data_IF_632910553939
#
_entry.id   IF_632910553939
#
_cell.length_a   1.000
_cell.length_b   1.000
_cell.length_c   1.000
_cell.angle_alpha   90.00
_cell.angle_beta   90.00
_cell.angle_gamma   90.00
#
_symmetry.space_group_name_H-M   'P 1'
#
loop_
_entity.id
_entity.type
_entity.pdbx_description
1 polymer ?
#
# COMPACT_ATOMS: atom_id res chain seq x y z
N UNK A 1 -2.53 -4.14 8.08
CA UNK A 1 -2.69 -2.21 7.45
C UNK A 1 -3.50 -1.38 8.62
N UNK A 2 -2.76 -1.52 9.62
CA UNK A 2 -3.74 -1.32 11.11
C UNK A 2 -2.88 0.48 11.55
N UNK A 3 -2.36 0.75 10.56
CA UNK A 3 -1.39 2.20 10.97
C UNK A 3 -2.25 3.34 9.91
N UNK A 4 -3.69 2.70 9.06
CA UNK A 4 -3.60 4.29 7.86
C UNK A 4 -4.54 4.23 8.72
N UNK A 5 -5.66 4.41 9.40
CA UNK A 5 -7.13 4.50 10.03
C UNK A 5 -7.16 5.81 10.67
N UNK A 6 -6.01 6.39 10.73
CA UNK A 6 -6.06 8.01 12.14
C UNK A 6 -5.26 9.34 10.95
N UNK A 7 -5.30 8.79 9.53
CA UNK A 7 -5.48 10.55 8.93
C UNK A 7 -5.89 11.22 9.02
N UNK A 8 -6.60 11.99 10.17
CA UNK A 8 -7.69 12.89 10.61
C UNK A 8 -6.49 14.42 9.46
N UNK A 9 -7.04 14.81 8.26
CA UNK A 9 -7.29 15.88 7.95
C UNK A 9 -6.30 16.63 8.43
N UNK A 10 -4.43 16.52 8.52
CA UNK A 10 -3.46 16.90 8.04
C UNK A 10 -3.76 18.17 7.15
N UNK A 11 -2.76 19.09 6.67
CA UNK A 11 -2.70 20.47 6.06
C UNK A 11 -1.67 19.22 5.04
N UNK A 12 -1.71 19.90 3.90
CA UNK A 12 -0.76 19.34 2.56
C UNK A 12 0.27 19.15 3.00
N UNK A 13 1.05 20.02 3.40
CA UNK A 13 2.62 19.95 4.04
C UNK A 13 2.40 18.63 5.09
N UNK A 14 1.58 18.40 5.94
CA UNK A 14 1.56 17.58 7.15
C UNK A 14 1.68 16.04 6.40
N UNK A 15 0.75 16.29 5.68
CA UNK A 15 0.52 14.82 5.06
C UNK A 15 1.25 14.71 3.81
N UNK A 16 2.38 15.36 3.12
CA UNK A 16 3.31 15.00 2.68
C UNK A 16 4.60 14.57 3.19
N UNK A 17 4.65 14.68 4.77
CA UNK A 17 5.53 14.41 5.93
C UNK A 17 5.40 13.29 6.28
N UNK A 18 3.85 13.20 6.56
CA UNK A 18 3.20 11.57 7.11
C UNK A 18 3.99 10.62 5.64
N UNK A 19 3.44 11.25 4.80
CA UNK A 19 3.69 9.99 3.94
C UNK A 19 5.65 9.55 3.75
N UNK A 20 6.18 10.67 3.72
CA UNK A 20 7.54 10.40 3.23
C UNK A 20 7.80 9.68 4.80
N UNK A 21 7.55 9.98 5.91
CA UNK A 21 7.91 9.45 7.35
C UNK A 21 7.84 7.60 7.19
N UNK A 22 6.36 8.00 6.36
CA UNK A 22 5.66 6.12 6.50
C UNK A 22 6.48 5.52 5.37
N UNK A 23 7.10 6.17 4.09
CA UNK A 23 7.84 5.32 2.98
C UNK A 23 8.96 4.69 3.70
N UNK A 24 9.66 5.77 4.69
CA UNK A 24 10.80 5.39 5.35
C UNK A 24 11.15 4.33 5.75
N UNK A 25 9.76 4.37 6.59
CA UNK A 25 9.50 3.00 7.79
C UNK A 25 9.55 1.56 7.24
N UNK A 26 8.75 1.93 5.99
CA UNK A 26 8.91 1.06 5.28
C UNK A 26 9.77 0.20 4.89
N UNK A 27 10.70 1.28 4.14
CA UNK A 27 11.85 0.33 3.00
C UNK A 27 13.03 0.69 4.08
N UNK A 28 12.98 0.56 5.13
CA UNK A 28 13.62 0.61 6.22
C UNK A 28 14.44 -0.91 6.70
N UNK A 29 13.70 -1.89 6.25
CA UNK A 29 14.01 -3.23 6.33
C UNK A 29 14.88 -3.77 5.31
N UNK A 30 14.91 -3.03 3.97
CA UNK A 30 15.45 -3.51 2.67
C UNK A 30 15.10 -4.72 2.37
N UNK A 31 13.37 -4.39 2.40
CA UNK A 31 12.56 -5.29 0.82
C UNK A 31 11.59 -4.93 0.22
N UNK A 32 11.36 -4.91 -0.78
CA UNK A 32 10.87 -5.02 -1.67
C UNK A 32 9.15 -5.12 -1.06
N UNK A 33 8.09 -4.10 -1.63
CA UNK A 33 6.84 -3.91 -1.19
C UNK A 33 6.20 -3.70 -1.65
N UNK A 34 5.27 -5.35 -1.09
CA UNK A 34 3.71 -5.68 -2.50
C UNK A 34 2.79 -4.68 -1.54
N UNK A 35 1.76 -4.49 -2.81
CA UNK A 35 0.74 -3.78 -2.49
C UNK A 35 -0.37 -3.52 -3.62
N UNK A 36 -1.59 -3.79 -3.40
CA UNK A 36 -2.83 -3.77 -4.10
C UNK A 36 -2.73 -2.97 -5.46
N UNK A 37 -3.49 -3.23 -6.75
CA UNK A 37 -3.37 -2.43 -7.60
C UNK A 37 -5.13 -1.92 -8.02
N UNK A 38 -5.26 -0.76 -6.51
CA UNK A 38 -6.42 -0.56 -6.38
C UNK A 38 -6.64 0.39 -7.57
N UNK A 39 -8.39 0.25 -8.25
CA UNK A 39 -8.61 1.14 -8.46
C UNK A 39 -8.92 2.79 -7.96
N UNK A 40 -8.39 3.33 -7.12
CA UNK A 40 -7.86 4.52 -6.29
C UNK A 40 -9.01 5.77 -7.15
N UNK A 41 -8.61 6.22 -8.10
CA UNK A 41 -9.87 6.84 -8.74
C UNK A 41 -11.01 6.49 -8.87
N UNK A 42 -11.48 5.27 -9.27
CA UNK A 42 -13.08 4.50 -9.00
C UNK A 42 -13.04 4.66 -7.81
N UNK A 43 -12.43 4.23 -6.66
CA UNK A 43 -13.13 4.52 -4.94
C UNK A 43 -13.17 5.65 -4.65
N UNK A 44 -11.81 6.63 -5.02
CA UNK A 44 -12.41 8.19 -4.89
C UNK A 44 -13.98 8.66 -5.23
N UNK A 45 -15.10 7.80 -6.42
CA UNK A 45 -15.65 8.38 -6.69
C UNK A 45 -17.11 7.77 -6.01
N UNK A 46 -16.69 6.59 -5.21
CA UNK A 46 -17.85 6.16 -4.27
C UNK A 46 -18.29 6.34 -2.74
N UNK A 47 -19.12 5.83 -2.29
CA UNK A 47 -19.23 6.66 -0.55
C UNK A 47 -17.84 6.34 0.12
N UNK A 48 -16.57 5.79 -0.55
CA UNK A 48 -15.54 5.90 0.27
C UNK A 48 -14.46 7.03 -0.31
N UNK A 49 -15.67 8.09 -0.80
CA UNK A 49 -14.26 9.13 -1.27
C UNK A 49 -13.66 9.80 -0.74
N UNK A 50 -14.24 10.31 0.52
CA UNK A 50 -13.56 10.92 1.33
C UNK A 50 -12.55 10.59 1.99
N UNK A 51 -13.01 9.31 2.39
CA UNK A 51 -11.49 8.84 3.28
C UNK A 51 -10.55 8.41 2.45
N UNK A 52 -10.82 7.97 0.90
CA UNK A 52 -9.74 7.97 -0.03
C UNK A 52 -8.96 9.37 -0.46
N UNK A 53 -9.96 10.76 -0.62
CA UNK A 53 -9.24 11.97 -0.73
C UNK A 53 -8.20 12.30 0.56
N UNK A 54 -8.76 12.41 1.81
CA UNK A 54 -7.98 12.15 3.04
C UNK A 54 -7.20 11.78 3.51
N UNK A 55 -6.95 10.32 2.46
CA UNK A 55 -5.70 9.41 2.95
C UNK A 55 -4.76 10.01 1.95
N UNK A 56 -5.05 10.58 0.77
CA UNK A 56 -3.86 10.71 -0.11
C UNK A 56 -2.79 9.59 -1.12
N UNK A 57 -4.19 8.62 -0.66
CA UNK A 57 -3.34 7.00 -1.44
C UNK A 57 -2.65 7.56 -2.77
N UNK A 58 -3.01 8.03 -3.76
CA UNK A 58 -2.54 8.13 -5.27
C UNK A 58 -1.04 8.73 -5.08
N UNK A 59 -0.90 9.73 -3.79
CA UNK A 59 0.16 10.84 -3.49
C UNK A 59 1.08 9.86 -2.82
N UNK A 60 0.85 9.00 -1.96
CA UNK A 60 1.81 7.83 -1.07
C UNK A 60 2.15 6.87 -1.73
N UNK A 61 1.61 6.14 -2.91
CA UNK A 61 1.86 5.49 -3.49
C UNK A 61 3.02 6.00 -4.44
N UNK A 62 3.20 7.25 -5.15
CA UNK A 62 3.98 7.87 -5.91
C UNK A 62 5.26 8.07 -5.34
N UNK A 63 5.13 8.50 -4.00
CA UNK A 63 5.96 9.21 -2.51
C UNK A 63 7.20 7.27 -2.96
N UNK A 64 6.37 6.18 -2.34
CA UNK A 64 6.75 4.87 -2.06
C UNK A 64 7.44 4.61 -3.11
N UNK A 65 6.67 4.48 -4.19
CA UNK A 65 7.57 3.90 -5.37
C UNK A 65 8.94 4.97 -5.91
N UNK A 66 9.25 6.03 -5.58
CA UNK A 66 10.63 6.76 -5.97
C UNK A 66 11.41 7.09 -4.92
N UNK A 67 10.68 6.62 -3.62
CA UNK A 67 11.63 6.55 -2.32
C UNK A 67 12.26 4.86 -2.40
N UNK A 68 11.62 4.11 -2.61
CA UNK A 68 11.71 2.33 -2.88
C UNK A 68 12.92 2.79 -4.08
N UNK A 69 12.44 3.16 -5.45
CA UNK A 69 14.03 3.07 -6.25
C UNK A 69 15.37 3.32 -6.07
N UNK A 70 14.97 4.98 -5.49
CA UNK A 70 16.25 5.51 -4.82
C UNK A 70 17.27 4.41 -3.69
N UNK A 71 16.44 3.33 -2.84
CA UNK A 71 16.88 2.66 -1.99
C UNK A 71 17.23 1.33 -2.76
N UNK A 72 17.13 0.74 -3.94
CA UNK A 72 17.10 -0.05 -4.86
C UNK A 72 16.33 -1.07 -4.66
N UNK A 73 15.28 -0.41 -4.26
CA UNK A 73 13.88 -1.98 -3.89
C UNK A 73 12.84 -1.05 -5.22
N UNK A 74 11.88 -1.98 -4.84
CA UNK A 74 10.68 -1.89 -6.04
C UNK A 74 9.60 -2.09 -5.40
N UNK A 75 8.60 -1.32 -5.57
CA UNK A 75 7.21 -1.43 -5.23
C UNK A 75 6.59 -2.15 -6.48
N UNK A 76 5.64 -3.41 -5.54
CA UNK A 76 4.88 -4.39 -6.88
C UNK A 76 3.44 -4.70 -6.62
N UNK A 77 2.71 -3.80 -8.18
CA UNK A 77 1.45 -3.72 -8.06
C UNK A 77 0.67 -5.12 -8.08
N UNK A 78 -0.38 -5.58 -7.30
CA UNK A 78 -0.43 -7.28 -7.23
C UNK A 78 -2.03 -6.88 -7.73
N UNK A 79 -2.58 -8.05 -8.51
CA UNK A 79 -4.25 -8.00 -8.88
C UNK A 79 -4.64 -8.25 -7.20
N UNK A 80 -5.67 -7.02 -6.52
CA UNK A 80 -6.80 -7.13 -5.57
C UNK A 80 -7.74 -7.98 -5.83
N UNK A 81 -8.03 -8.68 -6.31
CA UNK A 81 -8.98 -9.59 -6.77
C UNK A 81 -8.86 -11.16 -5.55
N UNK A 82 -10.08 -11.41 -4.70
CA UNK A 82 -9.88 -12.15 -3.63
C UNK A 82 -8.95 -11.90 -2.56
N UNK A 83 -7.97 -10.73 -2.16
CA UNK A 83 -6.94 -10.64 -1.41
C UNK A 83 -7.34 -10.82 -0.08
N UNK A 84 -8.90 -10.17 0.30
CA UNK A 84 -9.13 -10.05 1.45
C UNK A 84 -9.85 -11.36 1.62
N UNK A 85 -10.74 -12.10 0.78
CA UNK A 85 -11.50 -13.23 1.10
C UNK A 85 -10.55 -14.59 0.59
N UNK A 86 -9.84 -14.82 0.02
CA UNK A 86 -9.13 -15.37 -0.37
C UNK A 86 -8.16 -16.26 1.69
N UNK A 87 -8.46 -17.08 1.88
CA UNK A 87 -7.64 -17.26 3.08
C UNK A 87 -5.97 -17.77 2.70
N UNK A 88 -5.18 -17.31 3.31
CA UNK A 88 -3.83 -16.84 3.45
C UNK A 88 -2.93 -18.72 4.00
N UNK A 89 -3.48 -19.18 4.28
CA UNK A 89 -3.34 -20.54 4.86
C UNK A 89 -3.48 -21.86 3.88
N UNK A 90 -4.94 -21.34 3.40
CA UNK A 90 -4.91 -22.71 2.60
C UNK A 90 -5.86 -22.69 1.13
N UNK A 91 -5.81 -20.62 0.84
CA UNK A 91 -6.09 -20.58 -0.43
C UNK A 91 -7.63 -20.53 -0.79
N UNK A 92 -8.65 -21.34 -0.03
CA UNK A 92 -10.25 -21.21 -0.17
C UNK A 92 -10.73 -19.58 0.18
N UNK A 93 -11.96 -19.39 -0.75
CA UNK A 93 -12.83 -18.27 -0.37
C UNK A 93 -13.63 -18.03 0.44
N UNK A 94 -13.19 -17.22 1.82
CA UNK A 94 -14.37 -17.06 2.86
C UNK A 94 -14.92 -15.72 2.66
N UNK A 95 -16.00 -15.51 2.06
CA UNK A 95 -16.78 -14.58 2.06
C UNK A 95 -16.81 -13.95 3.28
N UNK A 96 -16.76 -12.20 2.55
CA UNK A 96 -16.84 -11.65 3.35
C UNK A 96 -17.76 -9.90 3.30
N UNK A 97 -17.79 -8.92 4.02
CA UNK A 97 -18.68 -8.19 3.81
C UNK A 97 -17.10 -7.18 4.43
N UNK A 98 -17.61 -5.71 3.72
CA UNK A 98 -16.03 -4.73 4.07
C UNK A 98 -16.38 -4.26 5.54
N UNK A 99 -17.64 -4.07 6.45
CA UNK A 99 -17.40 -4.42 7.67
C UNK A 99 -16.81 -5.21 8.34
N UNK A 100 -16.82 -6.66 7.73
CA UNK A 100 -15.77 -7.67 8.66
C UNK A 100 -14.58 -7.48 8.98
N UNK A 101 -14.16 -7.10 9.87
CA UNK A 101 -12.84 -7.46 10.11
C UNK A 101 -11.90 -8.47 10.63
N UNK A 102 -12.65 -9.31 10.90
CA UNK A 102 -11.86 -10.98 10.99
C UNK A 102 -12.29 -11.96 9.95
N UNK A 103 -11.39 -12.73 10.13
CA UNK A 103 -11.22 -13.69 9.11
C UNK A 103 -10.89 -15.08 10.14
N UNK A 104 -11.97 -15.15 10.19
CA UNK A 104 -12.46 -17.04 10.39
C UNK A 104 -12.33 -18.48 9.29
N UNK A 105 -11.45 -18.73 8.75
CA UNK A 105 -11.63 -19.74 7.99
C UNK A 105 -12.09 -20.83 8.23
N UNK A 106 -13.36 -21.42 7.94
CA UNK A 106 -14.11 -22.58 8.24
C UNK A 106 -13.36 -23.74 7.67
N UNK A 107 -12.35 -23.57 6.54
CA UNK A 107 -11.27 -24.70 5.57
C UNK A 107 -10.37 -25.78 6.74
N UNK A 108 -9.75 -24.41 7.32
CA UNK A 108 -8.71 -24.75 7.97
C UNK A 108 -8.58 -24.26 9.22
N UNK A 109 -9.45 -23.54 9.95
CA UNK A 109 -9.52 -22.91 11.69
C UNK A 109 -8.68 -21.96 11.53
N UNK A 110 -7.89 -21.18 10.21
CA UNK A 110 -7.12 -19.68 10.93
C UNK A 110 -8.01 -18.74 10.94
N UNK A 111 -7.44 -17.62 12.30
CA UNK A 111 -8.56 -16.88 12.81
C UNK A 111 -7.45 -15.63 13.27
N UNK A 112 -7.64 -14.82 11.81
CA UNK A 112 -6.70 -13.30 12.04
C UNK A 112 -7.34 -12.28 11.67
N UNK A 113 -6.59 -11.09 12.15
CA UNK A 113 -7.32 -9.97 11.59
C UNK A 113 -7.12 -10.06 9.90
N UNK A 114 -8.28 -9.60 9.41
CA UNK A 114 -8.48 -8.96 7.72
C UNK A 114 -7.70 -8.91 7.20
N UNK A 115 -6.83 -7.48 7.36
CA UNK A 115 -6.07 -6.71 6.33
C UNK A 115 -4.59 -7.50 6.92
N UNK A 116 -4.70 -7.97 7.81
CA UNK A 116 -3.16 -9.22 7.94
C UNK A 116 -3.27 -10.52 7.13
N UNK A 117 -4.93 -10.72 7.47
CA UNK A 117 -4.18 -12.12 6.05
C UNK A 117 -4.57 -11.45 4.17
N UNK A 118 -5.15 -10.33 4.29
CA UNK A 118 -4.85 -9.80 2.82
C UNK A 118 -3.34 -9.55 2.42
N UNK A 119 -2.47 -8.98 3.78
CA UNK A 119 -1.08 -8.50 3.84
C UNK A 119 -0.14 -9.78 3.36
N UNK A 120 -0.64 -10.95 3.76
CA UNK A 120 0.17 -12.13 3.69
C UNK A 120 -0.34 -12.47 2.05
N UNK A 121 -1.78 -12.71 1.32
CA UNK A 121 -2.01 -12.97 0.02
C UNK A 121 -1.20 -12.11 -0.94
N UNK A 122 -1.07 -10.67 -0.09
CA UNK A 122 -0.63 -9.62 -1.33
C UNK A 122 0.88 -10.10 -1.46
N UNK A 123 1.47 -10.16 -0.59
CA UNK A 123 3.08 -10.76 -0.21
C UNK A 123 3.05 -12.19 -1.19
N UNK A 124 2.66 -13.25 -0.76
CA UNK A 124 2.87 -14.74 -1.96
C UNK A 124 2.30 -14.30 -3.56
N UNK A 125 1.50 -13.43 -3.93
CA UNK A 125 1.20 -12.51 -4.97
C UNK A 125 2.33 -11.90 -5.52
N UNK A 126 3.37 -11.31 -4.70
CA UNK A 126 4.26 -9.69 -5.09
C UNK A 126 5.36 -10.72 -5.08
N UNK A 127 5.72 -11.93 -4.18
CA UNK A 127 6.34 -13.09 -4.89
C UNK A 127 6.72 -14.15 -6.23
N UNK A 128 8.32 -13.66 -6.80
CA UNK A 128 8.23 -14.76 -8.08
C UNK A 128 7.74 -13.50 -9.24
N UNK A 129 7.11 -12.26 -8.78
CA UNK A 129 7.12 -10.98 -10.28
C UNK A 129 8.57 -10.50 -10.66
N UNK A 130 8.62 -11.05 -12.07
CA UNK A 130 10.13 -10.65 -12.72
C UNK A 130 10.33 -9.70 -12.44
N UNK A 131 11.49 -9.08 -11.92
CA UNK A 131 12.27 -7.82 -12.10
C UNK A 131 12.66 -6.91 -12.94
N UNK A 132 12.13 -7.17 -13.93
CA UNK A 132 11.77 -6.58 -15.39
C UNK A 132 10.61 -5.53 -15.88
N UNK A 133 10.57 -4.55 -14.58
CA UNK A 133 9.48 -3.14 -14.98
C UNK A 133 9.81 -2.61 -13.49
N UNK A 134 11.23 -1.86 -13.19
CA UNK A 134 11.17 -0.70 -12.70
C UNK A 134 9.61 -0.01 -13.82
N UNK A 135 8.67 0.36 -12.77
CA UNK A 135 7.46 1.45 -13.47
C UNK A 135 8.67 2.30 -14.11
N UNK A 136 8.93 2.90 -15.20
CA UNK A 136 9.55 3.98 -15.86
C UNK A 136 8.93 5.38 -15.28
N UNK A 137 9.51 5.91 -14.12
CA UNK A 137 9.39 7.30 -13.54
C UNK A 137 9.41 7.94 -14.86
N UNK A 138 7.63 8.97 -14.21
CA UNK A 138 7.22 9.65 -15.30
C UNK A 138 8.00 10.82 -14.67
N UNK A 139 9.08 11.25 -16.01
CA UNK A 139 9.79 12.70 -15.60
C UNK A 139 9.18 13.77 -15.08
N UNK A 140 10.05 13.84 -13.73
CA UNK A 140 10.02 14.95 -12.76
C UNK A 140 8.68 15.83 -12.40
N UNK A 141 8.91 15.34 -10.98
CA UNK A 141 7.70 15.87 -10.12
C UNK A 141 7.79 16.90 -9.95
N UNK A 142 6.45 18.09 -10.64
CA UNK A 142 6.56 19.64 -10.43
C UNK A 142 6.88 19.96 -8.90
N UNK A 143 7.44 20.41 -8.20
CA UNK A 143 7.37 21.07 -7.26
C UNK A 143 7.58 20.07 -5.92
N UNK A 144 8.95 18.96 -6.16
CA UNK A 144 9.81 18.67 -5.57
C UNK A 144 10.94 19.72 -5.61
N UNK A 145 11.37 20.52 -4.60
CA UNK A 145 12.68 21.47 -4.43
C UNK A 145 13.58 20.53 -3.78
N UNK A 146 14.54 20.30 -4.45
CA UNK A 146 15.92 19.93 -3.83
C UNK A 146 16.10 20.12 -2.20
N UNK A 147 16.16 19.21 -1.52
CA UNK A 147 16.46 19.12 -0.34
C UNK A 147 17.59 20.39 -0.42
N UNK A 148 17.73 21.57 0.84
CA UNK A 148 18.87 21.90 0.41
C UNK A 148 20.27 21.30 1.58
N UNK A 149 21.26 21.00 -0.04
CA UNK A 149 22.71 20.11 0.59
C UNK A 149 23.01 20.90 1.98
N UNK A 150 22.84 20.28 2.84
CA UNK A 150 23.62 20.30 4.09
C UNK A 150 24.86 20.51 4.16
N UNK A 151 25.24 22.10 4.12
CA UNK A 151 26.59 22.29 3.69
C UNK A 151 27.43 22.47 5.04
N UNK A 152 28.57 22.05 5.28
CA UNK A 152 29.51 21.87 5.84
C UNK A 152 30.50 22.61 5.91
#
# INVERSE_FOLDING_TARGET
MLQYYHANRLPANQRQDFHYKRAKKLLSKGKHIGHEALNIKGIARTRMAKSTHDAGWGQFLQILSVKAANAGLMTIAVNPNGTTQNCSGCGQTVPKEIRDRWHSCPHCGLELDRDHNAAINIKYLAVGHPVNKAQETPDRIPGVTEKPALSR
#
